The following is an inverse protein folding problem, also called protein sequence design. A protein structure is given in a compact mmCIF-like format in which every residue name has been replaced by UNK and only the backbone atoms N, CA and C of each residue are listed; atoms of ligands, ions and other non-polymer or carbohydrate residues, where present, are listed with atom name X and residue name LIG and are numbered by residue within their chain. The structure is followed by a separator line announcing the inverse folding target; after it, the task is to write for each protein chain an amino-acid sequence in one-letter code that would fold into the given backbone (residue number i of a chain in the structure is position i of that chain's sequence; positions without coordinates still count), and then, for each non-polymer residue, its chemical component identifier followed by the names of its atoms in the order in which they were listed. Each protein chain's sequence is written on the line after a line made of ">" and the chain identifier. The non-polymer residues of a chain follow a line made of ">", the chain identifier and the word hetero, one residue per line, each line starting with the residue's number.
data_IF_855169068585
#
_entry.id   IF_855169068585
#
_cell.length_a   1.000
_cell.length_b   1.000
_cell.length_c   1.000
_cell.angle_alpha   90.00
_cell.angle_beta   90.00
_cell.angle_gamma   90.00
#
_symmetry.space_group_name_H-M   'P 1'
#
loop_
_entity.id
_entity.type
_entity.pdbx_description
1 polymer ?
#
# COMPACT_ATOMS: atom_id res chain seq x y z
N UNK A 1 -39.58 -20.80 -7.52
CA UNK A 1 -38.78 -19.60 -8.08
C UNK A 1 -36.89 -20.40 -7.61
N UNK A 2 -36.21 -20.63 -8.84
CA UNK A 2 -34.95 -20.93 -8.55
C UNK A 2 -34.06 -19.83 -8.27
N UNK A 3 -33.50 -19.90 -7.25
CA UNK A 3 -32.10 -18.64 -6.93
C UNK A 3 -31.25 -18.65 -7.89
N UNK A 4 -31.19 -17.67 -8.38
CA UNK A 4 -29.60 -17.33 -9.79
C UNK A 4 -28.78 -17.85 -8.59
N UNK A 5 -27.85 -18.71 -9.17
CA UNK A 5 -26.41 -18.90 -9.09
C UNK A 5 -25.75 -17.52 -9.63
N UNK A 6 -25.18 -17.21 -8.10
CA UNK A 6 -24.39 -16.39 -8.73
C UNK A 6 -22.85 -16.81 -9.49
N UNK A 7 -22.73 -16.53 -10.79
CA UNK A 7 -21.18 -16.63 -11.64
C UNK A 7 -20.16 -16.60 -10.39
N UNK A 8 -19.85 -17.37 -10.18
CA UNK A 8 -17.83 -17.13 -9.19
C UNK A 8 -17.25 -16.78 -10.68
N UNK A 9 -17.38 -15.45 -11.07
CA UNK A 9 -15.99 -15.33 -12.05
C UNK A 9 -14.31 -15.31 -11.33
N UNK A 10 -13.61 -16.51 -11.67
CA UNK A 10 -12.60 -16.55 -10.94
C UNK A 10 -11.83 -15.31 -12.16
N UNK A 11 -11.26 -14.81 -11.68
CA UNK A 11 -10.07 -13.48 -12.29
C UNK A 11 -9.23 -13.90 -12.37
N UNK A 12 -8.44 -15.06 -13.35
CA UNK A 12 -7.57 -15.68 -13.38
C UNK A 12 -6.56 -14.39 -13.97
N UNK A 13 -5.40 -14.32 -13.45
CA UNK A 13 -4.20 -13.35 -13.53
C UNK A 13 -3.29 -13.74 -14.72
N UNK A 14 -3.31 -12.88 -15.87
CA UNK A 14 -2.90 -13.43 -16.67
C UNK A 14 -0.77 -13.55 -16.55
N UNK A 15 -0.48 -13.95 -17.91
CA UNK A 15 0.96 -14.09 -17.80
C UNK A 15 1.82 -12.68 -17.01
N UNK A 16 1.16 -11.70 -17.98
CA UNK A 16 2.08 -10.46 -17.86
C UNK A 16 1.21 -9.91 -16.13
N UNK A 17 0.45 -10.02 -15.71
CA UNK A 17 -0.18 -9.51 -14.32
C UNK A 17 0.90 -10.34 -13.77
N UNK A 18 0.67 -11.53 -13.57
CA UNK A 18 1.59 -12.36 -12.50
C UNK A 18 3.11 -11.87 -12.73
N UNK A 19 3.96 -12.15 -13.76
CA UNK A 19 5.28 -11.33 -13.61
C UNK A 19 5.10 -10.01 -13.20
N UNK A 20 4.20 -9.26 -13.01
CA UNK A 20 4.43 -8.05 -12.62
C UNK A 20 4.11 -8.13 -11.19
N UNK A 21 3.11 -8.80 -10.95
CA UNK A 21 2.89 -9.13 -9.03
C UNK A 21 4.01 -9.82 -8.65
N UNK A 22 4.74 -10.36 -8.99
CA UNK A 22 6.30 -10.93 -8.72
C UNK A 22 7.36 -10.19 -9.09
N UNK A 23 7.27 -9.53 -9.77
CA UNK A 23 8.64 -8.46 -9.70
C UNK A 23 8.35 -7.51 -8.30
N UNK A 24 6.95 -6.67 -8.50
CA UNK A 24 6.22 -5.84 -7.07
C UNK A 24 6.86 -6.97 -5.28
N UNK A 25 6.45 -8.28 -5.38
CA UNK A 25 6.64 -9.09 -4.39
C UNK A 25 8.11 -9.53 -3.93
N UNK A 26 8.94 -9.02 -5.15
CA UNK A 26 10.31 -9.32 -5.28
C UNK A 26 11.11 -8.11 -4.30
N UNK A 27 10.53 -7.03 -4.86
CA UNK A 27 10.91 -5.47 -4.92
C UNK A 27 10.78 -5.56 -3.30
N UNK A 28 9.25 -5.49 -2.19
CA UNK A 28 9.01 -5.62 -1.06
C UNK A 28 9.56 -6.48 -0.01
N UNK A 29 9.91 -7.88 -0.34
CA UNK A 29 10.86 -8.30 -0.24
C UNK A 29 12.23 -8.26 -0.04
N UNK A 30 12.93 -7.68 -0.77
CA UNK A 30 14.03 -6.75 -0.74
C UNK A 30 14.24 -6.17 0.32
N UNK A 31 12.99 -4.85 0.24
CA UNK A 31 12.93 -3.93 1.35
C UNK A 31 12.90 -4.54 2.71
N UNK A 32 12.17 -5.14 2.72
CA UNK A 32 11.54 -6.24 4.48
C UNK A 32 13.44 -6.37 4.87
N UNK A 33 13.68 -6.94 3.85
CA UNK A 33 15.23 -7.55 4.23
C UNK A 33 15.91 -6.60 4.70
N UNK A 34 16.28 -5.25 3.81
CA UNK A 34 17.23 -4.31 3.88
C UNK A 34 16.82 -3.92 5.34
N UNK A 35 15.80 -3.47 6.17
CA UNK A 35 14.92 -2.85 6.97
C UNK A 35 15.50 -3.94 8.20
N UNK A 36 15.26 -5.41 8.00
CA UNK A 36 15.71 -6.25 9.03
C UNK A 36 16.98 -6.36 8.99
N UNK A 37 18.25 -5.96 8.43
CA UNK A 37 19.54 -6.06 8.29
C UNK A 37 19.80 -4.42 9.17
N UNK A 38 19.19 -3.31 9.02
CA UNK A 38 19.43 -2.55 9.83
C UNK A 38 18.75 -2.64 11.44
N UNK A 39 18.09 -3.80 11.86
CA UNK A 39 17.47 -4.17 12.95
C UNK A 39 16.24 -3.61 12.96
N UNK A 40 15.82 -2.94 12.59
CA UNK A 40 14.12 -2.62 12.15
C UNK A 40 13.58 -4.01 12.35
N UNK A 41 12.61 -3.99 13.18
CA UNK A 41 10.89 -4.81 13.64
C UNK A 41 10.38 -4.42 12.48
N UNK A 42 10.42 -5.04 11.57
CA UNK A 42 9.49 -4.87 10.07
C UNK A 42 9.09 -6.17 9.82
N UNK A 43 7.55 -5.80 9.24
CA UNK A 43 6.05 -6.79 8.98
C UNK A 43 5.77 -6.32 7.58
N UNK A 44 6.09 -7.47 6.75
CA UNK A 44 5.78 -6.84 5.51
C UNK A 44 4.29 -6.99 5.23
N UNK A 45 3.65 -5.82 4.65
CA UNK A 45 2.48 -6.11 5.04
C UNK A 45 1.35 -6.24 3.63
N UNK A 46 0.50 -7.62 3.20
CA UNK A 46 0.40 -7.66 1.99
C UNK A 46 -0.88 -6.86 1.64
N UNK A 47 -0.94 -6.25 0.26
CA UNK A 47 -1.61 -5.78 -0.66
C UNK A 47 -2.64 -6.17 -1.46
N UNK A 48 -3.47 -6.06 -1.54
CA UNK A 48 -4.96 -6.61 -1.72
C UNK A 48 -5.22 -5.86 -3.21
N UNK A 49 -5.56 -4.89 -3.03
CA UNK A 49 -5.84 -3.61 -4.16
C UNK A 49 -4.90 -2.26 -3.52
N UNK A 50 -4.64 -1.37 -4.87
CA UNK A 50 -4.09 -0.73 -4.48
C UNK A 50 -5.24 0.70 -6.13
N UNK A 51 -5.30 1.84 -5.95
CA UNK A 51 -6.01 2.88 -6.42
C UNK A 51 -5.71 4.55 -6.23
N UNK A 52 -5.92 4.99 -6.99
CA UNK A 52 -5.58 6.47 -7.09
C UNK A 52 -7.12 7.00 -7.24
N UNK A 53 -8.09 7.43 -6.09
CA UNK A 53 -9.29 7.96 -6.42
C UNK A 53 -8.97 9.86 -5.78
N UNK A 54 -10.45 10.06 -6.68
CA UNK A 54 -10.62 11.96 -6.98
C UNK A 54 -12.26 11.89 -6.01
N UNK A 55 -11.42 12.47 -4.61
CA UNK A 55 -13.22 12.80 -4.10
C UNK A 55 -13.25 14.31 -4.07
N UNK A 56 -14.24 14.93 -3.85
CA UNK A 56 -14.69 16.01 -3.89
C UNK A 56 -13.83 17.08 -3.69
N UNK A 57 -13.85 18.24 -4.30
CA UNK A 57 -12.80 19.62 -4.17
C UNK A 57 -11.71 19.45 -4.71
N UNK A 58 -11.29 18.23 -5.77
CA UNK A 58 -9.67 17.79 -6.14
C UNK A 58 -8.93 17.39 -5.57
N UNK A 59 -9.43 16.48 -4.54
CA UNK A 59 -8.73 15.54 -3.08
C UNK A 59 -8.09 14.13 -4.05
N UNK A 60 -7.15 13.79 -4.53
CA UNK A 60 -6.95 13.09 -4.53
C UNK A 60 -6.04 11.70 -3.53
N UNK A 61 -6.56 10.95 -3.34
CA UNK A 61 -6.39 9.63 -2.60
C UNK A 61 -5.56 8.96 -2.80
N UNK A 62 -4.61 7.84 -2.25
CA UNK A 62 -3.78 6.88 -2.60
C UNK A 62 -4.62 5.88 -2.04
N UNK A 63 -5.69 4.90 -2.15
CA UNK A 63 -6.15 4.07 -1.73
C UNK A 63 -6.11 2.75 -2.02
N UNK A 64 -5.28 1.82 -0.47
CA UNK A 64 -4.76 0.28 -0.24
C UNK A 64 -5.53 0.10 0.28
N UNK A 65 -5.75 -1.41 -0.13
CA UNK A 65 -6.41 -2.69 0.69
C UNK A 65 -5.18 -3.51 0.88
N UNK A 66 -5.65 -3.65 2.08
CA UNK A 66 -4.28 -4.29 2.68
C UNK A 66 -4.83 -5.99 3.43
N UNK A 67 -4.56 -6.62 3.33
CA UNK A 67 -4.36 -8.23 4.14
C UNK A 67 -3.93 -7.98 5.12
N UNK A 68 -4.83 -7.51 6.17
CA UNK A 68 -4.32 -7.42 7.97
C UNK A 68 -6.18 -7.06 8.48
N UNK A 69 -6.38 -7.76 9.85
CA UNK A 69 -7.22 -7.30 10.74
C UNK A 69 -6.68 -6.10 11.62
N UNK A 70 -5.49 -5.41 11.44
CA UNK A 70 -4.82 -4.28 12.55
C UNK A 70 -5.63 -2.81 12.07
N UNK A 71 -5.98 -2.59 12.73
CA UNK A 71 -6.78 -1.26 12.62
C UNK A 71 -5.55 -0.17 12.10
N UNK A 72 -5.73 -0.04 11.04
CA UNK A 72 -5.35 0.94 10.34
C UNK A 72 -5.15 2.63 11.00
N UNK A 73 -6.20 2.92 11.74
CA UNK A 73 -6.20 3.88 12.58
C UNK A 73 -4.90 4.14 13.34
N UNK A 74 -4.22 3.18 14.09
CA UNK A 74 -2.94 2.76 14.96
C UNK A 74 -1.78 3.57 14.19
N UNK A 75 -1.76 3.50 13.01
CA UNK A 75 -0.88 4.58 12.13
C UNK A 75 -0.41 5.77 12.65
N UNK A 76 0.90 6.08 13.07
CA UNK A 76 0.80 7.37 13.80
C UNK A 76 1.44 7.94 12.46
N UNK A 77 2.23 7.46 11.82
CA UNK A 77 3.46 7.51 10.74
C UNK A 77 3.40 7.28 9.45
N UNK A 78 3.15 7.93 8.41
CA UNK A 78 3.47 7.13 7.07
C UNK A 78 4.60 7.93 6.32
N UNK A 79 5.74 6.93 5.79
CA UNK A 79 7.14 7.40 4.83
C UNK A 79 6.93 6.67 4.01
N UNK A 80 6.97 7.53 2.74
CA UNK A 80 7.17 7.44 1.19
C UNK A 80 8.84 7.02 0.83
N UNK A 81 9.02 6.11 0.74
CA UNK A 81 10.45 6.32 0.00
C UNK A 81 11.19 7.47 -1.16
N UNK A 82 11.76 7.46 -1.18
CA UNK A 82 12.26 8.77 -2.65
C UNK A 82 12.49 7.84 -3.13
N UNK A 83 12.86 6.81 -3.22
CA UNK A 83 13.85 6.52 -4.42
C UNK A 83 12.35 5.51 -5.45
N UNK A 84 11.92 5.93 -6.39
CA UNK A 84 11.06 5.32 -7.41
C UNK A 84 11.42 4.58 -8.20
N UNK A 85 11.01 3.80 -8.71
CA UNK A 85 10.99 2.86 -9.80
C UNK A 85 10.37 2.40 -11.07
N UNK A 86 10.63 3.16 -11.84
CA UNK A 86 9.34 2.27 -13.16
C UNK A 86 9.09 0.86 -13.41
N UNK A 87 7.76 0.78 -13.26
CA UNK A 87 6.91 -0.54 -13.87
C UNK A 87 6.98 -1.08 -15.12
N UNK A 88 7.79 -2.21 -14.99
CA UNK A 88 8.06 -2.73 -16.32
C UNK A 88 6.57 -2.88 -17.10
N UNK A 89 6.49 -3.00 -18.22
CA UNK A 89 5.37 -3.02 -18.93
C UNK A 89 4.25 -1.93 -18.81
N UNK A 90 4.62 -1.59 -17.91
CA UNK A 90 3.32 -0.18 -17.25
C UNK A 90 4.02 1.30 -17.53
N UNK A 91 3.24 1.78 -18.42
CA UNK A 91 4.42 3.12 -19.05
C UNK A 91 3.35 4.25 -18.14
N UNK A 92 4.08 4.90 -17.58
CA UNK A 92 3.91 5.81 -16.80
C UNK A 92 3.43 5.59 -14.93
N UNK A 93 3.53 4.56 -14.91
CA UNK A 93 3.00 3.82 -13.36
C UNK A 93 4.45 3.68 -12.83
N UNK A 94 4.57 3.91 -11.27
CA UNK A 94 5.93 4.10 -10.78
C UNK A 94 5.16 3.04 -9.86
N UNK A 95 6.54 2.53 -9.40
CA UNK A 95 6.36 1.76 -7.71
C UNK A 95 7.52 2.76 -6.74
N UNK A 96 6.78 2.75 -5.86
CA UNK A 96 7.46 2.81 -4.49
C UNK A 96 7.02 1.59 -3.28
N UNK A 97 7.95 2.15 -2.17
CA UNK A 97 7.69 1.40 -0.77
C UNK A 97 7.42 2.50 0.24
N UNK A 98 6.65 1.95 1.28
CA UNK A 98 5.98 2.51 2.31
C UNK A 98 5.70 1.92 3.23
N UNK A 99 6.15 2.90 3.90
CA UNK A 99 6.82 2.39 5.66
C UNK A 99 5.59 3.03 6.63
N UNK A 100 4.87 2.19 7.32
CA UNK A 100 3.65 2.84 8.38
C UNK A 100 4.27 2.43 9.44
N UNK A 101 4.20 3.18 10.37
CA UNK A 101 4.76 3.30 11.73
C UNK A 101 3.74 2.86 12.84
N UNK A 102 2.91 2.04 13.47
CA UNK A 102 2.07 2.00 14.62
C UNK A 102 2.43 2.59 15.56
N UNK A 103 1.81 3.09 16.48
CA UNK A 103 1.98 3.23 18.17
C UNK A 103 2.30 2.25 18.84
N UNK A 104 3.77 2.93 19.10
CA UNK A 104 4.24 2.28 20.40
C UNK A 104 3.22 1.94 21.09
N UNK A 105 3.76 0.39 21.53
CA UNK A 105 2.32 -0.55 22.52
C UNK A 105 3.14 0.15 24.19
N UNK A 106 4.38 0.75 24.26
CA UNK A 106 4.98 1.87 25.75
C UNK A 106 5.81 2.88 24.93
N UNK A 107 6.08 3.58 25.90
CA UNK A 107 7.10 4.74 25.05
C UNK A 107 8.63 3.74 25.27
N UNK A 108 8.75 2.96 25.94
CA UNK A 108 9.82 2.12 25.84
C UNK A 108 10.32 0.89 24.74
N UNK A 109 9.03 0.86 24.09
CA UNK A 109 8.90 0.21 22.97
C UNK A 109 8.69 0.90 21.64
N UNK A 110 10.11 0.09 20.64
CA UNK A 110 10.44 1.04 19.24
C UNK A 110 8.70 0.43 18.71
N UNK A 111 8.47 1.78 17.41
CA UNK A 111 7.19 1.00 16.87
C UNK A 111 7.20 -0.13 15.94
N UNK A 112 6.14 -0.79 15.54
CA UNK A 112 6.12 -1.75 15.03
C UNK A 112 6.01 -1.09 13.45
N UNK A 113 7.06 -1.65 12.61
CA UNK A 113 7.30 -1.04 11.63
C UNK A 113 6.65 -1.46 10.13
N UNK A 114 5.40 -1.36 9.48
CA UNK A 114 5.01 -2.60 8.68
C UNK A 114 5.17 -2.00 7.11
N UNK A 115 5.82 -2.57 6.39
CA UNK A 115 6.02 -2.08 4.84
C UNK A 115 5.36 -2.97 4.17
N UNK A 116 4.87 -1.76 3.16
CA UNK A 116 3.93 -2.02 1.86
C UNK A 116 4.39 -1.85 0.29
N UNK A 117 4.46 -2.48 -0.17
CA UNK A 117 4.61 -1.98 -1.80
C UNK A 117 3.80 -1.16 -2.49
N UNK A 118 3.94 0.15 -2.93
CA UNK A 118 2.95 0.78 -3.59
C UNK A 118 3.39 1.14 -5.17
N UNK A 119 1.79 1.43 -6.20
CA UNK A 119 2.47 1.01 -7.42
C UNK A 119 1.10 2.36 -7.77
N UNK A 120 1.58 3.62 -8.50
CA UNK A 120 0.89 4.46 -9.27
C UNK A 120 1.02 5.18 -10.06
N UNK A 121 -0.28 5.94 -11.04
CA UNK A 121 -0.13 6.13 -12.31
C UNK A 121 0.94 7.97 -11.86
N UNK A 122 1.68 8.48 -11.99
CA UNK A 122 2.46 9.66 -11.98
C UNK A 122 1.74 10.42 -13.13
N UNK A 123 1.00 10.26 -13.80
CA UNK A 123 0.84 11.29 -14.82
C UNK A 123 -0.37 12.26 -13.78
N UNK A 124 -0.53 11.57 -12.67
CA UNK A 124 -1.74 11.91 -11.82
C UNK A 124 -1.46 13.23 -11.12
N UNK A 125 -1.48 14.22 -11.87
CA UNK A 125 -0.33 16.18 -11.38
C UNK A 125 -0.73 16.24 -9.63
N UNK A 126 -2.16 16.34 -9.50
CA UNK A 126 -2.54 16.17 -8.12
C UNK A 126 -2.44 15.19 -6.78
N UNK A 127 -1.61 14.10 -7.46
CA UNK A 127 -1.51 12.97 -6.79
C UNK A 127 -0.05 13.43 -5.93
N UNK A 128 -0.25 13.75 -4.30
CA UNK A 128 1.06 14.22 -4.00
C UNK A 128 1.61 13.05 -2.96
N UNK A 129 0.89 11.93 -3.10
CA UNK A 129 1.41 10.79 -2.07
C UNK A 129 1.54 11.27 -0.71
N UNK A 130 0.27 12.32 -0.22
CA UNK A 130 0.31 13.01 1.39
C UNK A 130 -1.18 12.16 1.91
N UNK A 131 -2.04 11.80 1.11
CA UNK A 131 -3.51 11.65 1.32
C UNK A 131 -3.38 10.05 0.84
N UNK A 132 -3.76 9.38 2.06
CA UNK A 132 -4.03 7.46 2.08
C UNK A 132 -5.32 7.85 2.48
N UNK A 133 -6.04 6.30 2.30
CA UNK A 133 -7.22 5.58 2.91
C UNK A 133 -6.71 3.69 2.34
N UNK A 134 -6.70 3.64 4.02
CA UNK A 134 -6.71 1.88 3.97
C UNK A 134 -8.00 1.31 4.39
N UNK A 135 -8.50 0.42 3.78
CA UNK A 135 -9.16 -0.39 3.68
C UNK A 135 -8.51 -1.65 4.74
N UNK A 136 -9.15 -2.45 5.53
CA UNK A 136 -8.71 -3.84 6.20
C UNK A 136 -9.27 -4.97 6.09
N UNK A 137 -8.98 -5.97 6.09
CA UNK A 137 -10.00 -7.13 6.23
C UNK A 137 -11.62 -6.96 6.66
N UNK A 138 -11.26 -5.85 7.93
CA UNK A 138 -13.21 -5.47 8.73
C UNK A 138 -14.09 -4.96 7.91
N UNK A 139 -13.30 -4.25 6.94
CA UNK A 139 -13.58 -3.48 6.22
C UNK A 139 -13.62 -1.86 7.01
N UNK A 140 -12.95 -1.81 7.95
CA UNK A 140 -12.26 -0.04 8.46
C UNK A 140 -11.97 0.36 7.58
N UNK A 141 -12.36 1.57 7.43
CA UNK A 141 -11.58 2.64 6.65
C UNK A 141 -11.04 3.44 7.69
N UNK A 142 -9.89 3.84 7.17
CA UNK A 142 -8.67 4.55 8.20
C UNK A 142 -7.81 5.67 6.99
N UNK A 143 -8.16 6.67 6.94
CA UNK A 143 -7.84 7.95 6.31
C UNK A 143 -6.17 9.06 6.95
N UNK A 144 -5.66 8.70 6.69
CA UNK A 144 -4.06 9.67 7.02
C UNK A 144 -4.21 10.77 5.64
N UNK A 145 -3.47 12.17 6.43
CA UNK A 145 -3.03 12.98 6.10
C UNK A 145 -1.17 13.05 6.26
N UNK A 146 -0.39 12.87 5.48
CA UNK A 146 1.03 13.07 5.88
C UNK A 146 1.84 14.46 5.20
N UNK A 147 2.05 14.76 6.28
CA UNK A 147 3.20 15.98 5.76
C UNK A 147 4.11 15.45 4.44
N UNK A 148 4.32 16.19 3.62
CA UNK A 148 5.40 16.31 2.68
C UNK A 148 6.40 16.50 3.27
N UNK A 149 7.90 15.55 3.49
CA UNK A 149 9.02 16.09 4.48
C UNK A 149 9.86 16.92 2.91
N UNK A 150 9.51 18.09 3.36
CA UNK A 150 10.32 18.93 2.46
C UNK A 150 12.00 18.94 2.71
#
# INVERSE_FOLDING_TARGET
>A
MATPEAETTAYELDATELALAAWIKTRSAKEAKRLQKMGVKCIPLGVKNMAIVREDNDVVLNRVEVDTAFSMNLIEQIMVADERRDVPDKAGYVYVNVLLLAKPASATKQPVALVMPYVYDASVSANTLTQWVFINNDFERSQHIVEAYT
#
